data_IF_873088593341
#
_entry.id   IF_873088593341
#
_cell.length_a   1.000
_cell.length_b   1.000
_cell.length_c   1.000
_cell.angle_alpha   90.00
_cell.angle_beta   90.00
_cell.angle_gamma   90.00
#
_symmetry.space_group_name_H-M   'P 1'
#
loop_
_entity.id
_entity.type
_entity.pdbx_description
1 polymer ?
#
# COMPACT_ATOMS: atom_id res chain seq x y z
N UNK A 1 20.25 19.11 7.79
CA UNK A 1 21.65 19.57 7.43
C UNK A 1 22.01 18.02 7.32
N UNK A 2 22.05 17.21 6.42
CA UNK A 2 22.64 15.85 6.02
C UNK A 2 23.95 16.05 6.37
N UNK A 3 24.91 15.09 7.04
CA UNK A 3 25.91 15.13 7.59
C UNK A 3 26.36 13.24 7.81
N UNK A 4 27.50 12.68 7.43
CA UNK A 4 28.35 11.94 7.03
C UNK A 4 28.71 11.83 8.10
N UNK A 5 28.73 10.81 9.13
CA UNK A 5 29.28 11.02 10.82
C UNK A 5 29.36 8.77 10.47
N UNK A 6 31.09 8.55 10.50
CA UNK A 6 31.30 7.32 10.82
C UNK A 6 31.00 6.08 9.68
N UNK A 7 30.77 6.83 8.80
CA UNK A 7 29.93 6.20 7.32
C UNK A 7 28.69 5.84 7.53
N UNK A 8 28.22 6.67 8.49
CA UNK A 8 26.65 6.51 8.11
C UNK A 8 26.18 8.23 7.93
N UNK A 9 25.20 7.52 7.48
CA UNK A 9 24.38 8.78 6.09
C UNK A 9 23.28 9.28 7.47
N UNK A 10 23.73 10.57 8.32
CA UNK A 10 22.81 10.95 9.27
C UNK A 10 21.15 12.01 8.45
N UNK A 11 20.50 11.83 8.14
CA UNK A 11 19.08 12.53 8.03
C UNK A 11 18.74 13.06 9.16
N UNK A 12 18.40 14.74 9.14
CA UNK A 12 17.91 15.68 9.98
C UNK A 12 16.37 16.30 9.70
N UNK A 13 15.21 15.51 10.27
CA UNK A 13 13.77 16.24 9.97
C UNK A 13 13.57 17.02 10.87
N UNK A 14 12.88 17.91 10.54
CA UNK A 14 12.77 19.18 11.53
C UNK A 14 10.97 18.61 11.84
N UNK A 15 10.26 18.79 12.71
CA UNK A 15 8.62 18.65 12.88
C UNK A 15 8.48 19.68 13.83
N UNK A 16 7.16 20.48 13.36
CA UNK A 16 6.39 21.16 14.49
C UNK A 16 4.89 20.59 14.99
N UNK A 17 4.32 20.63 16.07
CA UNK A 17 3.36 20.05 16.68
C UNK A 17 2.73 20.63 17.81
N UNK A 18 1.31 20.88 17.97
CA UNK A 18 0.80 21.61 18.73
C UNK A 18 0.55 20.43 19.83
N UNK A 19 1.11 19.83 20.01
CA UNK A 19 0.99 18.22 20.67
C UNK A 19 1.30 18.51 22.03
N UNK A 20 1.22 18.15 23.13
CA UNK A 20 1.07 18.26 24.85
C UNK A 20 2.16 17.59 25.55
N UNK A 21 2.04 16.06 24.56
CA UNK A 21 3.11 15.21 24.96
C UNK A 21 4.60 14.65 24.74
N UNK A 22 5.49 14.01 25.40
CA UNK A 22 6.43 14.09 25.17
C UNK A 22 6.98 13.86 23.84
N UNK A 23 8.21 14.57 23.13
CA UNK A 23 8.96 14.19 22.00
C UNK A 23 8.98 12.74 21.69
N UNK A 24 9.24 11.84 22.57
CA UNK A 24 9.47 10.44 21.80
C UNK A 24 7.64 9.83 21.64
N UNK A 25 6.99 10.21 22.15
CA UNK A 25 5.28 10.02 21.75
C UNK A 25 4.90 10.74 20.29
N UNK A 26 5.53 11.99 20.31
CA UNK A 26 5.23 12.54 18.89
C UNK A 26 6.14 12.19 18.36
N UNK A 27 7.13 11.72 17.96
CA UNK A 27 8.08 10.87 16.97
C UNK A 27 7.17 9.52 16.78
N UNK A 28 6.81 8.63 17.53
CA UNK A 28 6.23 7.66 17.56
C UNK A 28 5.00 7.71 16.50
N UNK A 29 4.19 9.12 16.11
CA UNK A 29 2.90 9.18 15.30
C UNK A 29 2.98 9.56 14.06
N UNK A 30 4.70 10.07 14.22
CA UNK A 30 4.90 10.23 12.94
C UNK A 30 5.31 9.33 12.07
N UNK A 31 6.06 8.12 12.88
CA UNK A 31 6.37 7.14 12.32
C UNK A 31 4.76 6.01 12.18
N UNK A 32 3.64 6.08 12.35
CA UNK A 32 2.83 5.63 12.38
C UNK A 32 2.09 5.85 10.99
N UNK A 33 2.39 7.43 11.22
CA UNK A 33 2.01 8.27 9.22
C UNK A 33 2.30 7.52 8.12
N UNK A 34 3.62 7.97 8.39
CA UNK A 34 4.76 6.81 7.42
C UNK A 34 4.36 5.76 6.91
N UNK A 35 3.65 4.83 8.02
CA UNK A 35 3.33 3.36 8.08
C UNK A 35 2.08 3.68 6.94
N UNK A 36 1.02 4.71 7.03
CA UNK A 36 -0.48 4.84 6.50
C UNK A 36 0.22 5.20 4.56
N UNK A 37 1.14 6.01 4.88
CA UNK A 37 1.56 6.82 3.26
C UNK A 37 2.37 5.78 2.24
N UNK A 38 3.04 5.03 3.10
CA UNK A 38 4.14 3.50 2.42
C UNK A 38 2.88 2.58 2.38
N UNK A 39 2.19 2.34 2.91
CA UNK A 39 0.76 1.75 2.30
C UNK A 39 -0.16 2.48 0.83
N UNK A 40 -0.39 3.78 0.95
CA UNK A 40 -0.49 4.35 -0.20
C UNK A 40 0.03 4.06 -1.29
N UNK A 41 1.60 4.01 -1.32
CA UNK A 41 2.36 4.07 -2.48
C UNK A 41 2.29 3.13 -2.75
N UNK A 42 2.26 1.86 -2.02
CA UNK A 42 2.24 0.31 -2.60
C UNK A 42 0.61 0.09 -3.23
N UNK A 43 -0.18 0.85 -3.20
CA UNK A 43 -1.50 0.69 -3.48
C UNK A 43 -1.64 1.36 -5.07
N UNK A 44 -1.40 2.59 -5.28
CA UNK A 44 -0.97 3.91 -6.13
C UNK A 44 -0.16 3.30 -7.21
N UNK A 45 1.17 2.63 -6.63
CA UNK A 45 2.42 2.14 -7.86
C UNK A 45 1.81 0.85 -8.15
N UNK A 46 1.45 0.17 -7.60
CA UNK A 46 1.28 -1.55 -7.55
C UNK A 46 -0.26 -1.12 -9.19
N UNK A 47 -0.24 -0.61 -9.50
CA UNK A 47 -1.63 -0.65 -10.99
C UNK A 47 -1.73 0.68 -11.48
N UNK A 48 -0.89 1.37 -11.37
CA UNK A 48 -0.62 2.29 -11.81
C UNK A 48 -1.65 3.79 -11.57
N UNK A 49 -2.11 3.81 -10.46
CA UNK A 49 -3.68 4.72 -10.20
C UNK A 49 -3.53 6.20 -10.83
N UNK A 50 -2.00 6.74 -10.61
CA UNK A 50 -1.84 7.84 -10.96
C UNK A 50 -1.87 8.29 -12.61
N UNK A 51 -1.53 7.22 -13.19
CA UNK A 51 -1.60 7.22 -14.84
C UNK A 51 -3.26 7.15 -15.35
N UNK A 52 -3.93 6.87 -14.24
CA UNK A 52 -5.24 6.48 -15.01
C UNK A 52 -5.94 7.79 -14.96
N UNK A 53 -6.40 7.61 -16.33
CA UNK A 53 -6.99 9.25 -16.95
C UNK A 53 -8.87 9.51 -16.58
N UNK A 54 -9.05 7.96 -15.86
CA UNK A 54 -10.68 7.57 -15.80
C UNK A 54 -11.24 8.81 -14.87
N UNK A 55 -12.14 9.51 -14.89
CA UNK A 55 -12.72 10.30 -14.72
C UNK A 55 -14.32 9.91 -13.80
N UNK A 56 -14.99 8.93 -14.65
CA UNK A 56 -16.75 8.78 -14.15
C UNK A 56 -15.91 7.01 -13.39
N UNK A 57 -16.76 6.92 -12.68
CA UNK A 57 -16.84 5.62 -11.44
C UNK A 57 -15.22 5.59 -11.08
N UNK A 58 -14.38 6.61 -10.89
CA UNK A 58 -13.25 6.82 -10.07
C UNK A 58 -12.83 5.73 -9.10
N UNK A 59 -14.32 6.03 -8.07
CA UNK A 59 -14.44 5.30 -7.14
C UNK A 59 -14.21 3.77 -7.17
N UNK A 60 -15.51 3.65 -8.20
CA UNK A 60 -15.46 1.92 -7.88
C UNK A 60 -14.35 1.57 -8.49
N UNK A 61 -13.40 2.26 -9.47
CA UNK A 61 -12.26 1.53 -10.44
C UNK A 61 -11.42 1.42 -8.82
N UNK A 62 -11.37 2.21 -7.83
CA UNK A 62 -10.35 2.73 -6.57
C UNK A 62 -10.88 1.25 -5.78
N UNK A 63 -12.25 0.78 -5.66
CA UNK A 63 -12.28 -0.32 -4.83
C UNK A 63 -12.14 -1.68 -5.64
N UNK A 64 -12.19 -1.81 -6.86
CA UNK A 64 -11.83 -2.91 -7.73
C UNK A 64 -10.48 -2.98 -7.68
N UNK A 65 -9.37 -2.14 -7.70
CA UNK A 65 -8.07 -1.69 -7.27
C UNK A 65 -7.82 -2.79 -5.77
N UNK A 66 -8.45 -1.90 -4.81
CA UNK A 66 -7.99 -2.89 -3.65
C UNK A 66 -8.62 -4.10 -3.06
N UNK A 67 -9.44 -4.73 -4.06
CA UNK A 67 -9.76 -6.06 -4.25
C UNK A 67 -8.84 -6.74 -4.59
N UNK A 68 -8.66 -6.27 -5.79
CA UNK A 68 -7.13 -7.14 -6.39
C UNK A 68 -6.72 -7.37 -5.69
N UNK A 69 -5.68 -6.29 -5.00
CA UNK A 69 -4.82 -6.30 -4.24
C UNK A 69 -4.24 -7.42 -2.75
N UNK A 70 -6.05 -7.28 -2.26
CA UNK A 70 -6.09 -7.84 -1.09
C UNK A 70 -6.28 -9.02 -1.60
N UNK A 71 -6.64 -9.75 -3.18
CA UNK A 71 -6.29 -11.10 -3.29
C UNK A 71 -5.06 -11.50 -3.21
N UNK A 72 -4.21 -10.80 -4.07
CA UNK A 72 -2.89 -10.85 -4.32
C UNK A 72 -1.65 -11.17 -2.59
N UNK A 73 -2.35 -10.17 -1.72
CA UNK A 73 -2.11 -10.21 -0.23
C UNK A 73 -2.41 -12.00 0.37
N UNK A 74 -3.68 -12.38 -0.01
CA UNK A 74 -4.00 -13.10 0.50
C UNK A 74 -3.92 -14.50 -0.01
N UNK A 75 -3.50 -15.22 -1.24
CA UNK A 75 -2.78 -15.91 -1.67
C UNK A 75 -1.13 -15.41 -1.72
N UNK A 76 -0.74 -14.44 -0.99
CA UNK A 76 0.74 -14.41 -0.03
C UNK A 76 1.89 -14.30 -1.36
N UNK A 77 1.23 -13.03 -2.37
CA UNK A 77 2.30 -13.60 -3.39
C UNK A 77 3.16 -12.24 -2.76
N UNK A 78 4.89 -12.63 -3.18
CA UNK A 78 5.58 -11.35 -2.99
C UNK A 78 5.76 -10.80 -3.71
N UNK A 79 6.04 -11.10 -4.79
CA UNK A 79 6.19 -9.62 -6.15
C UNK A 79 4.55 -9.55 -7.00
N UNK A 80 3.41 -8.79 -6.18
CA UNK A 80 2.53 -8.04 -6.86
C UNK A 80 2.53 -7.32 -7.91
N UNK A 81 3.62 -6.62 -8.39
CA UNK A 81 3.70 -5.65 -9.92
C UNK A 81 3.93 -6.46 -10.46
N UNK A 82 4.81 -7.59 -10.68
CA UNK A 82 4.75 -8.63 -11.34
C UNK A 82 3.65 -10.04 -11.72
N UNK A 83 3.27 -10.54 -10.59
CA UNK A 83 2.28 -11.16 -10.76
C UNK A 83 1.02 -10.48 -11.24
N UNK A 84 0.45 -8.85 -11.43
CA UNK A 84 -0.35 -7.81 -12.14
C UNK A 84 -0.23 -8.17 -13.81
N UNK A 85 1.05 -8.10 -13.98
CA UNK A 85 1.42 -8.63 -15.62
C UNK A 85 1.18 -9.49 -16.08
N UNK A 86 1.77 -10.81 -15.33
CA UNK A 86 1.29 -12.11 -15.56
C UNK A 86 0.15 -12.93 -16.06
N UNK A 87 -0.82 -12.07 -14.95
CA UNK A 87 -2.15 -12.28 -14.67
C UNK A 87 -3.05 -11.72 -15.87
N UNK A 88 -2.56 -10.25 -16.76
CA UNK A 88 -3.05 -9.52 -17.51
C UNK A 88 -3.80 -9.76 -18.51
N UNK A 89 -2.51 -11.63 -19.19
CA UNK A 89 -3.07 -11.86 -20.44
C UNK A 89 -3.61 -13.24 -20.04
N UNK A 90 -3.57 -13.93 -18.53
CA UNK A 90 -4.18 -14.84 -18.49
C UNK A 90 -5.23 -15.22 -17.35
N UNK A 91 -6.47 -15.12 -18.27
CA UNK A 91 -7.98 -15.23 -17.16
C UNK A 91 -7.48 -16.47 -16.30
N UNK A 92 -6.79 -17.68 -16.89
CA UNK A 92 -6.94 -19.06 -16.31
C UNK A 92 -6.28 -18.49 -15.15
N UNK A 93 -4.84 -18.09 -14.69
CA UNK A 93 -4.09 -18.02 -14.01
C UNK A 93 -5.05 -16.35 -12.63
N UNK A 94 -5.76 -15.83 -13.18
CA UNK A 94 -6.36 -14.59 -12.57
C UNK A 94 -7.88 -15.08 -11.64
N UNK A 95 -8.59 -16.49 -12.49
CA UNK A 95 -9.61 -16.91 -11.86
C UNK A 95 -8.94 -17.60 -10.95
N UNK A 96 -8.37 -18.40 -11.24
CA UNK A 96 -7.01 -19.27 -10.01
C UNK A 96 -6.91 -18.65 -8.83
N UNK A 97 -6.33 -17.67 -8.87
CA UNK A 97 -6.04 -16.40 -7.73
C UNK A 97 -7.17 -16.40 -6.66
N UNK A 98 -8.30 -15.77 -7.03
CA UNK A 98 -9.59 -15.62 -7.17
C UNK A 98 -9.91 -16.79 -6.40
N UNK A 99 -10.43 -18.12 -6.78
CA UNK A 99 -10.65 -19.79 -6.17
C UNK A 99 -9.73 -19.43 -5.11
N UNK A 100 -8.50 -20.14 -4.85
CA UNK A 100 -7.41 -20.16 -3.93
C UNK A 100 -7.68 -18.97 -2.52
N UNK A 101 -8.11 -17.73 -2.73
CA UNK A 101 -9.10 -17.04 -1.99
C UNK A 101 -9.82 -17.33 -1.13
N UNK A 102 -9.25 -17.98 0.24
CA UNK A 102 -10.30 -18.32 1.07
C UNK A 102 -11.09 -16.72 1.30
N UNK A 103 -11.75 -16.82 1.13
CA UNK A 103 -12.62 -15.52 1.96
C UNK A 103 -13.49 -15.66 3.11
N UNK A 104 -12.63 -16.26 4.19
CA UNK A 104 -13.45 -15.88 5.43
C UNK A 104 -14.20 -14.81 6.22
N UNK A 105 -15.34 -14.96 5.15
CA UNK A 105 -16.07 -13.60 5.89
C UNK A 105 -17.67 -14.21 6.17
N UNK A 106 -17.85 -14.56 7.83
CA UNK A 106 -19.01 -14.97 8.11
C UNK A 106 -19.60 -13.17 7.92
N UNK A 107 -20.71 -13.50 7.07
CA UNK A 107 -21.86 -12.26 7.19
C UNK A 107 -21.84 -12.07 8.83
N UNK A 108 -21.37 -10.27 8.73
CA UNK A 108 -21.54 -9.79 9.80
C UNK A 108 -22.64 -9.60 10.17
N UNK A 109 -23.71 -10.39 10.80
CA UNK A 109 -24.95 -10.17 11.43
C UNK A 109 -25.39 -8.98 11.97
#
# INVERSE_FOLDING_TARGET
IDKTIDNQETTTHYYISNEYNDAKTFLTKILYEWSVETMHFYKDTALNEDKCKVNKGAFALSILRSFVINILHLNKVENIGRKIVETTYDLTEALTLICMTRIKYGLIK
#
